data_IF_023817403218
#
_entry.id   IF_023817403218
#
_cell.length_a   1.000
_cell.length_b   1.000
_cell.length_c   1.000
_cell.angle_alpha   90.00
_cell.angle_beta   90.00
_cell.angle_gamma   90.00
#
_symmetry.space_group_name_H-M   'P 1'
#
loop_
_entity.id
_entity.type
_entity.pdbx_description
1 polymer ?
#
# COMPACT_ATOMS: atom_id res chain seq x y z
N UNK A 1 55.55 25.87 -71.69
CA UNK A 1 56.97 25.83 -70.91
C UNK A 1 56.50 24.83 -70.12
N UNK A 2 57.33 23.70 -69.81
CA UNK A 2 56.68 22.43 -68.74
C UNK A 2 57.73 23.38 -67.77
N UNK A 3 57.26 23.12 -66.14
CA UNK A 3 57.71 22.43 -65.02
C UNK A 3 56.82 21.30 -64.35
N UNK A 4 57.37 20.43 -64.40
CA UNK A 4 57.02 19.41 -63.19
C UNK A 4 57.57 19.36 -61.67
N UNK A 5 56.92 19.98 -60.62
CA UNK A 5 57.57 19.06 -59.38
C UNK A 5 56.64 18.56 -58.45
N UNK A 6 57.01 17.30 -57.72
CA UNK A 6 56.41 16.08 -56.99
C UNK A 6 56.75 16.52 -55.91
N UNK A 7 55.88 15.87 -55.42
CA UNK A 7 55.94 15.68 -53.54
C UNK A 7 55.50 16.89 -52.77
N UNK A 8 54.51 16.38 -51.40
CA UNK A 8 54.41 15.11 -50.59
C UNK A 8 53.04 15.56 -49.88
N UNK A 9 52.47 14.29 -49.15
CA UNK A 9 51.98 14.79 -47.85
C UNK A 9 51.21 15.65 -47.15
N UNK A 10 49.44 15.16 -47.26
CA UNK A 10 49.28 14.25 -46.17
C UNK A 10 48.04 14.11 -45.62
N UNK A 11 47.11 13.08 -46.07
CA UNK A 11 45.47 12.47 -45.63
C UNK A 11 45.70 12.65 -43.65
N UNK A 12 45.14 13.96 -43.26
CA UNK A 12 44.74 13.55 -42.75
C UNK A 12 43.78 13.60 -42.71
N UNK A 13 43.29 11.66 -42.39
CA UNK A 13 41.94 11.07 -41.99
C UNK A 13 41.91 11.95 -40.52
N UNK A 14 40.69 12.20 -40.64
CA UNK A 14 40.06 12.74 -39.39
C UNK A 14 39.43 11.14 -38.89
N UNK A 15 39.82 10.48 -38.13
CA UNK A 15 39.45 9.29 -37.51
C UNK A 15 38.53 9.58 -36.15
N UNK A 16 37.24 10.02 -36.57
CA UNK A 16 36.40 9.81 -35.29
C UNK A 16 36.79 8.68 -34.19
N UNK A 17 37.40 8.59 -33.29
CA UNK A 17 37.67 7.47 -32.39
C UNK A 17 35.90 7.85 -31.95
N UNK A 18 35.03 6.61 -32.31
CA UNK A 18 33.75 6.52 -31.51
C UNK A 18 34.55 5.75 -29.68
N UNK A 19 34.68 6.33 -29.15
CA UNK A 19 35.09 5.72 -27.85
C UNK A 19 33.80 5.12 -27.39
N UNK A 20 33.72 4.09 -27.69
CA UNK A 20 32.61 3.47 -27.22
C UNK A 20 32.53 3.47 -25.92
N UNK A 21 30.91 4.26 -25.51
CA UNK A 21 31.26 4.41 -23.65
C UNK A 21 30.79 2.87 -23.84
N UNK A 22 31.27 2.05 -23.03
CA UNK A 22 30.77 0.37 -22.51
C UNK A 22 29.97 1.27 -21.67
N UNK A 23 28.62 0.42 -21.98
CA UNK A 23 27.47 0.65 -20.88
C UNK A 23 27.95 0.34 -19.59
N UNK A 24 28.49 1.20 -18.50
CA UNK A 24 28.98 1.06 -16.84
C UNK A 24 27.65 -0.70 -16.74
N UNK A 25 28.11 -1.29 -16.35
CA UNK A 25 26.86 -1.94 -15.83
C UNK A 25 26.26 -1.50 -14.75
N UNK A 26 25.07 -0.94 -15.45
CA UNK A 26 24.10 -0.10 -14.18
C UNK A 26 24.20 -1.14 -13.47
N UNK A 27 24.73 -0.74 -12.06
CA UNK A 27 24.38 -1.41 -10.89
C UNK A 27 23.38 -1.18 -10.28
N UNK A 28 22.58 -2.12 -10.78
CA UNK A 28 21.29 -2.46 -10.39
C UNK A 28 21.27 -2.30 -8.90
N UNK A 29 21.20 -1.13 -8.19
CA UNK A 29 20.62 -1.35 -6.96
C UNK A 29 19.52 -1.75 -7.02
N UNK A 30 20.09 -3.30 -6.40
CA UNK A 30 19.06 -3.84 -5.07
C UNK A 30 18.00 -2.54 -4.61
N UNK A 31 17.75 -1.61 -4.80
CA UNK A 31 16.34 -1.31 -4.22
C UNK A 31 15.83 -2.38 -3.26
N UNK A 32 16.21 -2.80 -2.08
CA UNK A 32 15.44 -3.51 -1.05
C UNK A 32 13.98 -2.53 -1.00
N UNK A 33 12.98 -3.44 -1.51
CA UNK A 33 11.50 -3.15 -1.27
C UNK A 33 11.47 -2.55 0.16
N UNK A 34 11.39 -1.31 0.32
CA UNK A 34 11.20 -0.35 1.75
C UNK A 34 10.26 -1.21 2.31
N UNK A 35 9.71 -1.52 3.91
CA UNK A 35 9.00 -2.55 4.31
C UNK A 35 8.88 -1.17 5.24
N UNK A 36 7.62 -0.76 4.48
CA UNK A 36 6.75 0.58 5.85
C UNK A 36 6.27 0.04 7.00
N UNK A 37 6.11 0.79 8.57
CA UNK A 37 5.74 0.11 9.26
C UNK A 37 6.69 -1.16 9.92
N UNK A 38 7.43 -1.13 9.74
CA UNK A 38 8.76 -2.05 10.62
C UNK A 38 8.69 -1.32 12.42
N UNK A 39 9.07 -0.11 12.25
CA UNK A 39 9.04 0.33 13.48
C UNK A 39 8.18 0.72 14.10
N UNK A 40 7.13 0.58 13.31
CA UNK A 40 5.04 0.86 14.22
C UNK A 40 5.16 0.21 15.41
N UNK A 41 4.59 0.48 16.44
CA UNK A 41 4.53 -0.15 17.55
C UNK A 41 2.73 0.09 17.76
N UNK A 42 1.61 -1.12 17.94
CA UNK A 42 0.35 -0.94 18.16
C UNK A 42 0.15 -0.25 19.37
N UNK A 43 -0.83 1.07 19.26
CA UNK A 43 -1.20 1.29 20.51
C UNK A 43 -2.65 0.53 21.73
N UNK A 44 -2.88 -0.49 20.76
CA UNK A 44 -4.48 -0.53 20.84
C UNK A 44 -3.89 -2.83 21.41
N UNK A 45 -3.71 -2.52 22.52
CA UNK A 45 -4.13 -3.87 23.28
C UNK A 45 -5.34 -5.08 22.83
N UNK A 46 -5.25 -5.81 22.09
CA UNK A 46 -5.83 -6.58 21.32
C UNK A 46 -6.19 -7.74 22.32
N UNK A 47 -5.89 -8.04 23.45
CA UNK A 47 -7.20 -9.11 24.03
C UNK A 47 -8.64 -7.72 24.30
N UNK A 48 -8.11 -6.47 24.86
CA UNK A 48 -9.67 -5.78 24.91
C UNK A 48 -9.86 -5.69 23.69
N UNK A 49 -9.44 -5.85 22.25
CA UNK A 49 -10.05 -5.48 21.44
C UNK A 49 -11.30 -6.70 20.85
N UNK A 50 -10.52 -8.09 21.02
CA UNK A 50 -11.29 -8.98 21.14
C UNK A 50 -12.55 -9.40 21.71
N UNK A 51 -12.24 -8.57 22.98
CA UNK A 51 -13.09 -8.65 24.02
C UNK A 51 -14.47 -8.00 23.78
N UNK A 52 -14.26 -6.57 23.45
CA UNK A 52 -15.28 -5.71 22.78
C UNK A 52 -15.68 -6.50 20.94
N UNK A 53 -15.09 -6.89 20.72
CA UNK A 53 -15.52 -7.96 19.16
C UNK A 53 -16.28 -9.02 19.77
N UNK A 54 -16.32 -9.82 20.96
CA UNK A 54 -17.07 -10.76 21.09
C UNK A 54 -17.89 -10.35 21.70
N UNK A 55 -18.24 -9.12 22.49
CA UNK A 55 -19.26 -8.59 22.97
C UNK A 55 -20.20 -7.81 22.25
N UNK A 56 -20.00 -7.59 20.66
CA UNK A 56 -20.41 -6.75 19.50
C UNK A 56 -20.52 -5.62 19.70
N UNK A 57 -19.48 -4.57 20.89
CA UNK A 57 -19.27 -3.47 21.23
C UNK A 57 -19.20 -2.39 20.28
N UNK A 58 -19.55 -2.49 19.00
CA UNK A 58 -19.19 -1.79 17.99
C UNK A 58 -18.71 -0.23 18.44
N UNK A 59 -19.86 0.59 18.83
CA UNK A 59 -19.60 1.67 19.49
C UNK A 59 -18.43 1.63 20.20
N UNK A 60 -17.80 1.42 21.10
CA UNK A 60 -16.62 1.40 21.99
C UNK A 60 -15.18 0.79 21.15
N UNK A 61 -15.54 0.09 20.30
CA UNK A 61 -14.42 -0.45 18.75
C UNK A 61 -14.67 1.17 18.28
N UNK A 62 -15.73 1.72 17.71
CA UNK A 62 -15.27 2.86 17.21
C UNK A 62 -14.65 4.10 17.53
N UNK A 63 -15.15 4.10 18.80
CA UNK A 63 -14.29 5.31 20.00
C UNK A 63 -12.83 4.89 20.43
N UNK A 64 -12.46 3.42 20.50
CA UNK A 64 -11.23 3.15 20.13
C UNK A 64 -10.11 3.26 19.40
N UNK A 65 -10.64 3.08 18.18
CA UNK A 65 -10.15 3.74 16.82
C UNK A 65 -9.78 5.01 16.32
N UNK A 66 -11.20 5.96 16.79
CA UNK A 66 -11.07 6.70 16.41
C UNK A 66 -9.86 7.71 16.34
N UNK A 67 -8.79 7.63 17.46
CA UNK A 67 -7.59 8.34 17.13
C UNK A 67 -7.30 8.47 15.99
N UNK A 68 -7.31 7.28 15.17
CA UNK A 68 -6.30 7.14 13.86
C UNK A 68 -7.11 7.95 12.72
N UNK A 69 -8.59 8.74 12.92
CA UNK A 69 -9.13 8.94 12.25
C UNK A 69 -9.40 10.69 12.51
N UNK A 70 -9.57 11.25 13.31
CA UNK A 70 -9.69 12.23 14.07
C UNK A 70 -8.61 13.28 14.97
N UNK A 71 -7.30 12.32 14.62
CA UNK A 71 -6.01 13.10 15.19
C UNK A 71 -5.91 14.86 14.02
N UNK A 72 -4.92 15.41 14.79
CA UNK A 72 -4.30 16.59 13.77
C UNK A 72 -4.01 16.41 12.37
N UNK A 73 -3.24 15.07 12.69
CA UNK A 73 -2.22 14.41 10.75
C UNK A 73 -3.24 13.94 9.98
N UNK A 74 -4.48 13.35 10.84
CA UNK A 74 -5.28 12.81 10.04
C UNK A 74 -6.75 13.74 9.30
N UNK A 75 -5.68 14.88 8.48
CA UNK A 75 -6.76 15.84 8.01
C UNK A 75 -7.68 15.15 7.09
N UNK A 76 -8.50 14.61 7.10
CA UNK A 76 -10.00 14.80 6.39
C UNK A 76 -9.47 13.46 5.01
N UNK A 77 -8.59 13.34 4.47
CA UNK A 77 -8.42 12.39 3.42
C UNK A 77 -7.43 11.07 3.64
N UNK A 78 -7.23 11.00 4.53
CA UNK A 78 -6.21 9.60 5.01
C UNK A 78 -6.49 8.57 4.97
N UNK A 79 -8.45 8.64 5.62
CA UNK A 79 -8.97 7.48 5.55
C UNK A 79 -10.59 8.08 4.43
N UNK A 80 -11.47 7.09 4.16
CA UNK A 80 -12.53 6.81 3.54
C UNK A 80 -12.96 5.97 3.95
N UNK A 81 -14.29 6.01 4.38
CA UNK A 81 -15.54 4.89 4.54
C UNK A 81 -16.35 4.56 4.04
N UNK A 82 -16.83 3.84 3.58
CA UNK A 82 -17.55 3.17 2.46
C UNK A 82 -19.10 3.42 3.12
N UNK A 83 -20.12 3.66 3.03
CA UNK A 83 -21.95 3.52 3.64
C UNK A 83 -22.50 2.52 2.61
N UNK A 84 -22.42 2.15 1.57
CA UNK A 84 -23.03 1.22 0.93
C UNK A 84 -23.37 -0.19 1.14
N UNK A 85 -24.35 -0.77 0.50
CA UNK A 85 -25.14 -2.24 0.94
C UNK A 85 -23.63 -3.25 -0.17
N UNK A 86 -22.75 -2.74 -0.96
CA UNK A 86 -21.70 -2.82 -1.30
C UNK A 86 -20.89 -3.56 -0.07
N UNK A 87 -20.55 -2.80 0.93
CA UNK A 87 -19.48 -3.17 2.12
C UNK A 87 -20.16 -4.68 2.81
N UNK A 88 -18.70 -5.19 2.63
CA UNK A 88 -18.79 -6.78 3.56
C UNK A 88 -19.74 -6.48 5.06
N UNK A 89 -19.98 -7.80 5.38
CA UNK A 89 -20.35 -7.62 6.74
C UNK A 89 -19.05 -7.42 7.89
N UNK A 90 -19.44 -6.69 8.73
CA UNK A 90 -18.43 -6.03 9.88
C UNK A 90 -17.53 -7.43 10.21
N UNK A 91 -18.09 -8.52 10.83
CA UNK A 91 -17.69 -9.46 11.42
C UNK A 91 -16.64 -10.28 10.08
N UNK A 92 -16.87 -10.37 8.93
CA UNK A 92 -15.70 -11.04 7.91
C UNK A 92 -14.68 -10.40 7.19
N UNK A 93 -15.29 -8.53 7.82
CA UNK A 93 -14.49 -7.68 7.47
C UNK A 93 -13.03 -7.33 8.38
N UNK A 94 -13.80 -7.94 9.85
CA UNK A 94 -13.08 -7.93 10.81
C UNK A 94 -11.88 -9.52 10.65
N UNK A 95 -12.53 -10.53 10.52
CA UNK A 95 -11.54 -11.91 10.08
C UNK A 95 -10.49 -11.81 8.75
N UNK A 96 -11.16 -10.96 7.81
CA UNK A 96 -10.29 -10.74 7.01
C UNK A 96 -8.61 -9.68 6.99
N UNK A 97 -9.20 -8.75 8.01
CA UNK A 97 -7.81 -8.18 8.64
C UNK A 97 -7.41 -9.18 9.72
N UNK A 98 -7.95 -9.87 10.32
CA UNK A 98 -7.43 -11.01 11.37
C UNK A 98 -6.12 -11.51 10.63
N UNK A 99 -6.36 -12.48 9.60
CA UNK A 99 -6.25 -13.11 8.91
C UNK A 99 -4.47 -12.42 8.24
N UNK A 100 -4.70 -10.96 7.93
CA UNK A 100 -3.10 -10.06 8.34
C UNK A 100 -2.11 -10.69 9.14
N UNK A 101 -2.59 -11.44 10.32
CA UNK A 101 -1.06 -11.82 11.29
C UNK A 101 -0.57 -13.19 11.01
N UNK A 102 -1.00 -13.57 10.51
CA UNK A 102 -0.35 -15.15 9.88
C UNK A 102 1.03 -14.47 8.47
N UNK A 103 0.94 -13.14 8.07
CA UNK A 103 1.99 -13.26 7.31
C UNK A 103 2.74 -12.27 7.91
N UNK A 104 4.13 -12.44 7.44
CA UNK A 104 5.31 -10.97 7.62
C UNK A 104 4.76 -9.93 6.84
N UNK A 105 4.53 -10.20 5.49
CA UNK A 105 4.89 -8.94 5.13
C UNK A 105 4.09 -8.46 3.74
N UNK A 106 2.97 -7.45 3.65
CA UNK A 106 1.99 -7.15 2.89
C UNK A 106 2.23 -6.54 1.68
N UNK A 107 2.25 -7.13 0.26
CA UNK A 107 2.87 -5.96 -0.35
C UNK A 107 1.61 -6.15 -1.99
N UNK A 108 1.97 -4.47 -2.46
CA UNK A 108 1.69 -4.36 -3.92
C UNK A 108 2.62 -5.16 -4.78
N UNK A 109 2.25 -5.81 -5.44
CA UNK A 109 3.50 -6.06 -6.79
C UNK A 109 2.76 -4.90 -7.91
N UNK A 110 1.71 -4.55 -8.13
CA UNK A 110 1.18 -4.02 -8.82
C UNK A 110 1.56 -2.37 -8.94
N UNK A 111 2.61 -2.24 -10.28
CA UNK A 111 2.87 -1.01 -10.30
C UNK A 111 1.96 0.17 -11.18
N UNK A 112 0.30 0.43 -10.65
CA UNK A 112 -0.50 0.88 -11.97
C UNK A 112 -1.76 1.18 -10.84
N UNK A 113 -1.61 2.23 -10.67
CA UNK A 113 -2.53 2.75 -9.57
C UNK A 113 -4.10 2.53 -9.26
N UNK A 114 -4.83 2.10 -10.42
CA UNK A 114 -6.05 0.71 -10.18
C UNK A 114 -5.91 -0.15 -9.98
N UNK A 115 -4.53 -0.84 -9.72
CA UNK A 115 -4.74 -2.05 -9.51
C UNK A 115 -4.18 -2.47 -7.99
N UNK A 116 -4.64 -3.64 -7.48
CA UNK A 116 -4.58 -3.89 -5.75
C UNK A 116 -4.28 -5.40 -6.18
N UNK A 117 -2.97 -5.50 -5.11
CA UNK A 117 -2.83 -7.24 -4.39
C UNK A 117 -3.67 -7.40 -3.40
N UNK A 118 -4.24 -8.49 -3.80
CA UNK A 118 -5.15 -8.93 -2.73
C UNK A 118 -4.28 -9.57 -1.35
N UNK A 119 -4.36 -8.96 -0.40
CA UNK A 119 -3.64 -9.40 1.24
C UNK A 119 -4.29 -10.59 1.31
N UNK A 120 -5.80 -10.78 1.87
CA UNK A 120 -6.26 -12.07 2.69
C UNK A 120 -7.76 -11.66 2.23
N UNK A 121 -8.63 -13.07 2.26
CA UNK A 121 -10.05 -12.98 2.07
C UNK A 121 -10.63 -13.46 3.17
N UNK A 122 -11.94 -13.41 3.74
CA UNK A 122 -12.76 -14.00 4.48
C UNK A 122 -14.20 -13.85 4.31
N UNK A 123 -14.67 -14.78 3.88
CA UNK A 123 -16.01 -14.78 3.91
C UNK A 123 -16.08 -13.92 2.08
N UNK A 124 -17.32 -13.20 2.69
CA UNK A 124 -17.78 -11.75 1.53
C UNK A 124 -16.40 -10.66 1.69
N UNK A 125 -15.65 -10.52 2.85
CA UNK A 125 -14.39 -9.58 3.01
C UNK A 125 -13.26 -9.82 1.70
N UNK A 126 -12.49 -8.78 1.74
CA UNK A 126 -10.97 -8.87 1.07
C UNK A 126 -10.42 -7.71 2.07
N UNK A 127 -9.02 -8.05 1.89
CA UNK A 127 -8.13 -6.77 2.38
C UNK A 127 -7.08 -6.32 0.89
N UNK A 128 -6.32 -5.25 0.54
CA UNK A 128 -5.99 -5.21 -0.16
C UNK A 128 -5.18 -4.47 -0.33
N UNK A 129 -4.08 -4.15 -1.09
CA UNK A 129 -3.22 -3.06 -1.21
C UNK A 129 -3.10 -2.26 -2.68
N UNK A 130 -3.31 -1.26 -2.95
CA UNK A 130 -3.61 -0.52 -4.25
C UNK A 130 -2.27 0.44 -3.94
N UNK A 131 -1.80 1.39 -5.35
CA UNK A 131 -0.94 1.74 -5.86
C UNK A 131 -0.05 1.73 -6.93
N UNK A 132 0.30 3.07 -7.35
CA UNK A 132 1.04 2.92 -8.85
C UNK A 132 2.59 2.55 -8.39
N UNK A 133 3.40 1.52 -7.72
CA UNK A 133 4.35 1.31 -7.21
C UNK A 133 4.66 0.02 -6.44
N UNK A 134 5.36 -0.81 -6.51
CA UNK A 134 6.19 -2.11 -5.52
C UNK A 134 6.00 -1.33 -4.28
N UNK A 135 5.45 -1.93 -3.11
CA UNK A 135 5.91 -1.29 -1.95
C UNK A 135 5.29 -2.40 -0.98
N UNK A 136 5.76 -2.75 0.01
CA UNK A 136 5.80 -3.94 1.27
C UNK A 136 5.41 -3.12 2.16
N UNK A 137 4.55 -3.21 3.17
CA UNK A 137 4.13 -2.92 4.29
C UNK A 137 4.08 -4.45 5.63
N UNK A 138 4.61 -3.75 6.64
CA UNK A 138 4.58 -5.32 7.79
C UNK A 138 3.10 -4.98 8.17
N UNK A 139 2.67 -6.59 7.96
CA UNK A 139 1.03 -6.97 8.00
C UNK A 139 0.82 -6.22 9.63
N UNK A 140 1.29 -7.18 10.41
CA UNK A 140 0.98 -6.73 11.49
C UNK A 140 1.94 -5.94 12.79
N UNK A 141 1.63 -5.44 13.65
CA UNK A 141 0.74 -4.66 13.71
C UNK A 141 0.18 -3.49 12.50
N UNK A 142 0.67 -3.14 11.75
CA UNK A 142 0.85 -1.85 10.89
C UNK A 142 -0.34 -1.82 10.14
N UNK A 143 -0.21 -3.17 9.20
CA UNK A 143 -1.74 -2.93 8.27
C UNK A 143 -2.43 -3.79 8.72
N UNK A 144 -2.82 -4.43 9.82
CA UNK A 144 -3.59 -5.17 10.38
C UNK A 144 -4.59 -3.71 11.14
N UNK A 145 -4.05 -2.50 11.72
CA UNK A 145 -4.67 -2.04 12.53
C UNK A 145 -5.08 -0.61 11.90
N UNK A 146 -4.85 -0.28 10.46
CA UNK A 146 -5.52 0.27 9.60
C UNK A 146 -7.01 -0.69 8.86
N UNK A 147 -6.52 -2.20 8.72
CA UNK A 147 -7.78 -2.62 8.57
C UNK A 147 -9.39 -2.32 9.56
N UNK A 148 -8.29 -2.66 10.40
CA UNK A 148 -9.13 -2.65 12.29
C UNK A 148 -9.82 -1.49 12.09
N UNK A 149 -9.17 -0.27 11.99
CA UNK A 149 -9.94 1.01 12.24
C UNK A 149 -10.94 0.98 10.71
N UNK A 150 -10.94 0.31 9.43
CA UNK A 150 -11.70 0.68 8.34
C UNK A 150 -13.02 -0.36 8.80
N UNK A 151 -12.47 -1.11 9.73
CA UNK A 151 -13.50 -2.66 10.21
C UNK A 151 -14.30 -1.99 11.19
N UNK A 152 -14.04 -1.14 12.16
CA UNK A 152 -14.55 -0.95 13.12
C UNK A 152 -15.30 0.41 13.32
N UNK A 153 -14.00 1.59 12.70
CA UNK A 153 -14.89 3.27 12.47
C UNK A 153 -15.58 3.42 11.85
N UNK A 154 -15.29 2.55 10.75
CA UNK A 154 -16.49 2.44 9.33
C UNK A 154 -17.46 2.14 9.52
N UNK A 155 -17.86 0.96 10.80
CA UNK A 155 -18.81 0.36 11.10
C UNK A 155 -19.94 0.79 10.89
N UNK A 156 -21.30 0.66 10.12
CA UNK A 156 -22.26 1.23 9.77
C UNK A 156 -23.30 0.14 10.21
N UNK A 157 -24.61 0.18 10.33
CA UNK A 157 -25.63 -0.45 10.50
C UNK A 157 -26.63 -0.63 9.16
N UNK A 158 -26.95 -1.07 8.15
CA UNK A 158 -27.97 -1.46 7.54
C UNK A 158 -29.28 -1.21 7.53
N UNK A 159 -30.09 -0.95 6.89
CA UNK A 159 -31.42 -1.35 7.32
C UNK A 159 -32.16 -2.53 7.65
N UNK A 160 -31.50 -3.63 7.56
CA UNK A 160 -31.54 -5.26 7.58
C UNK A 160 -31.18 -4.98 9.08
N UNK A 161 -30.50 -4.17 9.59
CA UNK A 161 -29.92 -4.59 11.05
C UNK A 161 -28.49 -5.11 11.21
N UNK A 162 -27.54 -5.36 9.77
CA UNK A 162 -26.59 -6.02 10.09
C UNK A 162 -25.61 -4.97 9.97
N UNK A 163 -24.39 -4.77 10.77
CA UNK A 163 -22.98 -4.18 10.62
C UNK A 163 -22.34 -4.37 9.65
N UNK A 164 -21.92 -3.24 8.50
CA UNK A 164 -20.88 -3.58 7.55
C UNK A 164 -19.79 -2.49 8.08
N UNK A 165 -19.21 -2.49 7.10
CA UNK A 165 -17.46 -2.19 6.71
C UNK A 165 -16.88 -2.21 5.68
N UNK A 166 -16.48 -0.82 4.72
CA UNK A 166 -15.45 -1.05 3.84
C UNK A 166 -14.89 0.67 3.77
N UNK A 167 -13.97 0.62 2.89
CA UNK A 167 -13.38 1.81 2.59
C UNK A 167 -11.96 1.20 2.59
N UNK A 168 -10.84 2.52 2.40
CA UNK A 168 -9.76 3.31 2.41
C UNK A 168 -9.04 3.91 3.43
N UNK A 169 -8.01 3.64 2.76
CA UNK A 169 -6.52 4.16 4.10
C UNK A 169 -5.53 4.59 3.45
N UNK A 170 -5.14 5.94 2.91
CA UNK A 170 -4.58 6.14 2.06
C UNK A 170 -2.98 6.08 3.06
N UNK A 171 -1.70 5.58 2.33
CA UNK A 171 -0.50 5.76 2.65
C UNK A 171 0.45 6.84 1.87
N UNK A 172 0.30 7.72 2.26
CA UNK A 172 1.43 8.72 2.24
C UNK A 172 2.71 8.42 2.06
N UNK A 173 3.07 8.05 2.96
CA UNK A 173 4.61 7.63 3.19
C UNK A 173 4.86 6.51 1.85
N UNK A 174 4.08 5.50 1.60
CA UNK A 174 4.10 5.11 0.79
C UNK A 174 4.91 5.41 -1.10
N UNK A 175 4.25 6.33 -1.37
CA UNK A 175 4.46 7.11 -2.31
C UNK A 175 2.57 7.42 -2.81
N UNK A 176 2.25 8.25 -4.15
CA UNK A 176 1.32 8.38 -4.58
C UNK A 176 0.28 7.43 -5.00
N UNK A 177 -0.93 7.42 -4.27
CA UNK A 177 -2.17 6.88 -4.87
C UNK A 177 -2.04 5.68 -3.66
N UNK A 178 -1.00 5.34 -2.93
CA UNK A 178 -1.31 4.00 -1.96
C UNK A 178 -2.29 4.36 -1.16
N UNK A 179 -3.17 2.80 -0.79
CA UNK A 179 -4.14 3.25 0.11
C UNK A 179 -3.91 1.14 0.56
N UNK A 180 -4.33 1.32 1.59
CA UNK A 180 -5.00 -0.50 2.04
C UNK A 180 -6.69 0.02 1.90
N UNK A 181 -6.96 -1.55 0.98
CA UNK A 181 -9.07 -0.96 1.33
C UNK A 181 -9.22 -1.97 1.84
N UNK A 182 -10.24 -2.03 1.99
CA UNK A 182 -11.15 -3.20 2.95
C UNK A 182 -13.04 -3.27 2.03
N UNK A 183 -12.92 -3.98 0.85
CA UNK A 183 -13.75 -4.14 -0.09
C UNK A 183 -14.72 -5.55 -0.09
N UNK A 184 -15.62 -5.65 -0.95
CA UNK A 184 -16.37 -7.26 -1.21
C UNK A 184 -15.50 -7.23 -2.39
N UNK A 185 -15.95 -8.99 -2.05
CA UNK A 185 -15.00 -10.05 -2.80
C UNK A 185 -15.78 -10.30 -4.10
#
# INVERSE_FOLDING_TARGET
MQLKLILTTALLSLTATLIGAIPSPLTASTTSLEVLGQDYVSPFDYDVVKALVAAGDYEALREMYSPLWNGPKAAGDYGVCETTQGSPPTNEAQGAADELVSRGTCCQWNAVETQCSNLTNRGRASTGFCGGYKACLQCNPFARDRMFSIAFYCAWQDPSGTYRSGGKWMLDGAGPGARLILYHN
#
